data_IF_348865765225
#
_entry.id   IF_348865765225
#
_cell.length_a   1.000
_cell.length_b   1.000
_cell.length_c   1.000
_cell.angle_alpha   90.00
_cell.angle_beta   90.00
_cell.angle_gamma   90.00
#
_symmetry.space_group_name_H-M   'P 1'
#
loop_
_entity.id
_entity.type
_entity.pdbx_description
1 polymer ?
#
# COMPACT_ATOMS: atom_id res chain seq x y z
N UNK A 1 -19.12 13.98 2.36
CA UNK A 1 -18.51 15.11 3.21
C UNK A 1 -17.40 14.29 3.61
N UNK A 2 -15.99 15.02 2.82
CA UNK A 2 -14.56 14.32 3.01
C UNK A 2 -14.22 14.68 4.24
N UNK A 3 -13.64 14.15 5.21
CA UNK A 3 -13.32 13.92 6.62
C UNK A 3 -11.52 14.69 6.41
N UNK A 4 -11.74 16.00 6.91
CA UNK A 4 -10.20 17.06 6.55
C UNK A 4 -8.81 15.84 6.86
N UNK A 5 -7.45 15.63 6.33
CA UNK A 5 -6.55 14.71 6.38
C UNK A 5 -6.01 14.89 7.95
N UNK A 6 -5.88 15.58 8.70
CA UNK A 6 -5.44 15.80 9.47
C UNK A 6 -6.45 14.84 11.03
N UNK A 7 -7.90 14.58 10.85
CA UNK A 7 -8.52 14.24 11.95
C UNK A 7 -7.98 12.99 11.39
N UNK A 8 -8.07 12.29 10.13
CA UNK A 8 -7.56 10.83 10.08
C UNK A 8 -5.89 10.38 10.33
N UNK A 9 -5.27 11.08 10.16
CA UNK A 9 -4.10 11.25 10.99
C UNK A 9 -3.74 11.29 12.43
N UNK A 10 -4.84 12.21 13.27
CA UNK A 10 -4.73 11.86 14.46
C UNK A 10 -5.53 10.94 15.09
N UNK A 11 -6.41 10.72 14.46
CA UNK A 11 -6.73 8.83 15.04
C UNK A 11 -6.13 8.00 14.36
N UNK A 12 -5.30 7.70 13.66
CA UNK A 12 -4.03 6.50 13.49
C UNK A 12 -3.17 6.71 14.58
N UNK A 13 -2.77 7.93 14.74
CA UNK A 13 -1.75 7.84 15.85
C UNK A 13 -2.31 7.57 17.25
N UNK A 14 -3.49 8.11 17.69
CA UNK A 14 -4.19 7.39 18.87
C UNK A 14 -4.64 5.95 18.47
N UNK A 15 -4.64 5.43 17.78
CA UNK A 15 -4.87 3.75 17.50
C UNK A 15 -3.62 3.00 17.93
N UNK A 16 -1.93 3.89 17.86
CA UNK A 16 -0.75 3.34 18.19
C UNK A 16 -0.56 2.65 19.51
N UNK A 17 0.48 1.40 19.22
CA UNK A 17 0.23 0.72 20.98
C UNK A 17 -1.29 -0.11 21.49
N UNK A 18 -1.97 0.31 20.92
CA UNK A 18 -3.27 -0.61 20.93
C UNK A 18 -3.22 -2.16 20.71
N UNK A 19 -3.06 -3.14 21.54
CA UNK A 19 -3.43 -4.96 20.81
C UNK A 19 -4.49 -5.30 20.18
N UNK A 20 -4.25 -6.07 19.11
CA UNK A 20 -5.41 -6.44 17.91
C UNK A 20 -6.37 -7.16 18.51
N UNK A 21 -7.50 -6.64 18.72
CA UNK A 21 -8.87 -6.98 19.55
C UNK A 21 -9.19 -6.36 20.65
N UNK A 22 -8.13 -5.47 21.34
CA UNK A 22 -8.65 -4.73 22.08
C UNK A 22 -10.01 -3.66 21.97
N UNK A 23 -10.90 -3.89 23.32
CA UNK A 23 -11.70 -3.12 22.42
C UNK A 23 -11.78 -1.71 22.11
N UNK A 24 -10.91 -0.95 22.75
CA UNK A 24 -10.38 0.46 22.32
C UNK A 24 -10.12 0.81 20.93
N UNK A 25 -9.28 -0.41 20.32
CA UNK A 25 -8.59 -0.74 19.09
C UNK A 25 -10.14 -0.87 18.22
N UNK A 26 -10.69 -1.57 18.82
CA UNK A 26 -11.92 -1.88 17.39
C UNK A 26 -12.73 -0.11 17.59
N UNK A 27 -13.20 -0.02 18.25
CA UNK A 27 -13.67 0.98 18.60
C UNK A 27 -12.97 2.24 17.38
N UNK A 28 -11.61 2.62 17.73
CA UNK A 28 -11.09 3.29 17.49
C UNK A 28 -11.42 3.39 15.72
N UNK A 29 -10.89 1.93 15.20
CA UNK A 29 -11.22 1.53 14.13
C UNK A 29 -12.79 1.33 13.21
N UNK A 30 -13.46 1.92 13.88
CA UNK A 30 -14.83 2.11 13.59
C UNK A 30 -14.98 3.28 13.33
N UNK A 31 -14.76 4.15 14.29
CA UNK A 31 -14.49 5.58 14.63
C UNK A 31 -13.65 5.98 13.25
N UNK A 32 -12.48 5.20 12.76
CA UNK A 32 -11.91 5.37 11.37
C UNK A 32 -12.33 5.46 10.29
N UNK A 33 -12.95 4.05 10.15
CA UNK A 33 -13.91 3.82 8.64
C UNK A 33 -14.90 4.29 8.63
N UNK A 34 -15.54 4.89 10.11
CA UNK A 34 -16.91 6.00 9.99
C UNK A 34 -16.61 7.44 9.17
N UNK A 35 -14.92 7.54 9.00
CA UNK A 35 -14.49 8.34 8.27
C UNK A 35 -14.57 8.57 6.58
N UNK A 36 -15.23 7.40 6.31
CA UNK A 36 -15.57 6.99 4.91
C UNK A 36 -14.11 6.81 3.95
N UNK A 37 -13.87 7.12 2.62
CA UNK A 37 -12.89 6.46 1.80
C UNK A 37 -11.56 7.91 2.03
N UNK A 38 -11.98 8.62 2.96
CA UNK A 38 -10.36 9.42 2.66
C UNK A 38 -9.82 8.58 4.33
N UNK A 39 -10.15 7.33 4.91
CA UNK A 39 -9.63 7.31 5.77
C UNK A 39 -8.04 5.96 5.29
N UNK A 40 -8.88 5.43 4.31
CA UNK A 40 -7.88 4.31 3.34
C UNK A 40 -6.97 4.88 2.55
N UNK A 41 -6.97 5.52 1.99
CA UNK A 41 -5.18 6.14 1.10
C UNK A 41 -3.88 6.35 2.60
N UNK A 42 -3.83 6.97 3.51
CA UNK A 42 -3.35 7.30 4.82
C UNK A 42 -3.24 5.75 5.57
N UNK A 43 -3.80 4.77 5.16
CA UNK A 43 -3.47 3.90 6.13
C UNK A 43 -2.95 2.37 5.17
N UNK A 44 -2.64 2.59 3.91
CA UNK A 44 -2.10 2.12 2.51
C UNK A 44 -0.61 2.53 2.67
N UNK A 45 -0.69 3.96 2.71
CA UNK A 45 0.48 4.56 2.72
C UNK A 45 1.33 4.40 4.40
N UNK A 46 0.95 3.75 5.33
CA UNK A 46 1.62 3.59 6.63
C UNK A 46 2.36 2.64 6.10
N UNK A 47 1.93 1.04 5.22
CA UNK A 47 2.50 0.21 4.36
C UNK A 47 4.15 0.89 4.20
N UNK A 48 4.11 1.89 3.96
CA UNK A 48 5.74 2.48 3.92
C UNK A 48 6.51 2.78 4.75
N UNK A 49 5.75 2.66 6.06
CA UNK A 49 6.48 2.61 7.32
C UNK A 49 7.40 2.15 7.64
N UNK A 50 8.90 2.41 8.62
CA UNK A 50 9.75 1.76 8.86
C UNK A 50 9.53 1.19 10.23
N UNK A 51 8.56 1.60 10.94
CA UNK A 51 7.85 1.57 12.56
C UNK A 51 7.41 0.22 12.65
N UNK A 52 7.47 -1.02 13.31
CA UNK A 52 6.06 -2.19 13.15
C UNK A 52 5.35 -1.92 13.66
N UNK A 53 5.04 -0.60 14.81
CA UNK A 53 3.72 -0.80 15.42
C UNK A 53 2.54 -0.34 13.91
N UNK A 54 3.29 0.84 13.38
CA UNK A 54 2.91 1.35 12.29
C UNK A 54 2.32 0.34 11.52
N UNK A 55 3.20 -0.59 10.94
CA UNK A 55 2.96 -1.67 10.38
C UNK A 55 2.08 -2.64 10.47
N UNK A 56 1.93 -2.93 11.80
CA UNK A 56 0.85 -4.24 12.24
C UNK A 56 -0.29 -3.10 12.55
N UNK A 57 -0.61 -1.90 12.78
CA UNK A 57 -1.88 -1.53 13.17
C UNK A 57 -2.09 -1.14 11.56
N UNK A 58 -1.58 -1.05 10.55
CA UNK A 58 -2.01 -1.10 8.90
C UNK A 58 -2.44 -2.02 8.62
N UNK A 59 -1.61 -2.92 8.88
CA UNK A 59 -1.91 -4.47 7.98
C UNK A 59 -3.30 -4.90 8.97
N UNK A 60 -3.30 -4.90 10.38
CA UNK A 60 -4.89 -5.23 11.17
C UNK A 60 -5.99 -4.18 10.70
N UNK A 61 -5.99 -2.79 10.83
CA UNK A 61 -6.90 -2.10 9.93
C UNK A 61 -7.11 -2.34 8.65
N UNK A 62 -6.39 -3.15 7.12
CA UNK A 62 -6.61 -2.72 6.18
C UNK A 62 -7.17 -4.43 6.09
N UNK A 63 -7.00 -5.21 7.17
CA UNK A 63 -8.20 -6.79 7.01
C UNK A 63 -9.06 -6.02 7.12
N UNK A 64 -9.61 -5.61 8.07
CA UNK A 64 -10.82 -5.60 8.59
C UNK A 64 -11.80 -4.13 7.89
N UNK A 65 -10.97 -3.57 6.86
CA UNK A 65 -11.64 -2.31 5.91
C UNK A 65 -12.08 -3.09 4.94
N UNK A 66 -13.52 -2.71 4.37
CA UNK A 66 -14.56 -3.22 2.70
C UNK A 66 -13.17 -3.62 2.05
N UNK A 67 -13.11 -4.71 1.38
CA UNK A 67 -12.50 -4.80 0.48
C UNK A 67 -12.90 -4.33 -0.71
N UNK A 68 -13.85 -3.61 -1.20
CA UNK A 68 -14.08 -2.75 -2.27
C UNK A 68 -13.11 -1.72 -2.25
N UNK A 69 -13.03 -1.15 -0.64
CA UNK A 69 -12.16 0.52 -0.75
C UNK A 69 -10.53 0.04 -0.51
N UNK A 70 -10.30 -0.82 -0.26
CA UNK A 70 -8.71 -1.32 -0.18
C UNK A 70 -8.06 -1.73 -0.93
N UNK A 71 -8.76 -2.79 -1.73
CA UNK A 71 -8.00 -3.70 -2.80
C UNK A 71 -7.50 -2.69 -3.87
N UNK A 72 -8.10 -1.65 -4.60
CA UNK A 72 -7.48 -1.07 -5.55
C UNK A 72 -6.61 -0.21 -5.49
N UNK A 73 -5.95 0.30 -3.91
CA UNK A 73 -5.31 0.93 -3.39
C UNK A 73 -4.03 0.02 -2.68
N UNK A 74 -4.19 -1.41 -2.49
CA UNK A 74 -3.29 -1.83 -2.09
C UNK A 74 -2.60 -3.01 -3.44
N UNK A 75 -3.01 -2.80 -4.35
CA UNK A 75 -3.07 -3.07 -5.98
C UNK A 75 -2.02 -1.93 -6.47
N UNK A 76 -2.31 -0.62 -5.99
CA UNK A 76 -1.94 0.31 -6.78
C UNK A 76 -0.18 0.74 -5.60
N UNK A 77 -0.58 0.33 -4.44
CA UNK A 77 0.71 0.15 -3.71
C UNK A 77 1.88 -0.44 -4.30
N UNK A 78 1.51 -2.15 -4.46
CA UNK A 78 2.58 -3.18 -5.30
C UNK A 78 3.10 -2.33 -6.27
N UNK A 79 2.54 -1.84 -7.15
CA UNK A 79 3.13 -1.49 -8.44
C UNK A 79 3.69 0.17 -8.26
N UNK A 80 3.79 0.66 -6.89
CA UNK A 80 4.69 1.89 -6.79
C UNK A 80 5.84 1.00 -6.64
N UNK A 81 6.92 2.23 -7.68
CA UNK A 81 8.40 1.63 -7.65
C UNK A 81 9.05 1.63 -6.40
N UNK A 82 8.78 2.59 -5.40
CA UNK A 82 9.30 3.22 -4.11
C UNK A 82 8.67 2.75 -3.05
N UNK A 83 7.94 1.99 -3.05
CA UNK A 83 7.33 0.54 -1.80
C UNK A 83 8.14 -0.16 -1.27
N UNK A 84 8.45 0.08 -0.13
CA UNK A 84 9.21 -0.75 0.52
C UNK A 84 8.96 -2.39 0.77
N UNK A 85 9.61 -2.98 0.29
CA UNK A 85 9.66 -4.73 0.12
C UNK A 85 8.50 -5.43 1.37
N UNK A 86 9.14 -4.89 2.46
CA UNK A 86 8.23 -5.45 3.66
C UNK A 86 6.56 -4.97 3.32
N UNK A 87 6.70 -3.81 2.89
CA UNK A 87 5.45 -3.16 2.68
C UNK A 87 4.26 -3.99 1.91
N UNK A 88 4.96 -4.45 0.57
CA UNK A 88 4.61 -4.97 -0.52
C UNK A 88 4.10 -6.55 0.14
N UNK A 89 5.04 -7.10 0.52
CA UNK A 89 4.61 -8.35 1.49
C UNK A 89 3.67 -8.23 2.42
N UNK A 90 3.08 -7.18 3.24
CA UNK A 90 1.98 -7.09 3.88
C UNK A 90 1.01 -6.54 3.16
N UNK A 91 0.81 -5.95 2.15
CA UNK A 91 0.17 -5.52 1.14
C UNK A 91 -0.97 -6.87 0.63
N UNK A 92 0.25 -7.81 -0.10
CA UNK A 92 0.04 -9.22 -0.37
C UNK A 92 -0.91 -9.95 0.72
N UNK A 93 -0.59 -10.12 2.46
CA UNK A 93 -1.37 -10.84 2.68
C UNK A 93 -2.67 -10.05 3.31
N UNK A 94 -2.83 -8.57 3.15
CA UNK A 94 -3.91 -8.22 3.31
C UNK A 94 -4.99 -8.17 1.83
N UNK A 95 -4.40 -8.36 0.70
CA UNK A 95 -5.00 -8.73 -0.77
C UNK A 95 -5.07 -10.20 -0.42
N UNK A 96 -4.75 -10.96 0.42
CA UNK A 96 -5.08 -12.68 0.52
C UNK A 96 -6.35 -12.98 1.42
N UNK A 97 -6.38 -11.93 2.31
CA UNK A 97 -6.89 -11.87 3.24
C UNK A 97 -8.61 -11.79 2.82
N UNK A 98 -8.43 -10.69 1.62
CA UNK A 98 -9.89 -10.29 1.06
C UNK A 98 -9.60 -11.17 -0.11
N UNK A 99 -9.58 -12.38 -0.29
CA UNK A 99 -9.81 -13.84 -1.11
C UNK A 99 -9.14 -13.43 -2.74
N UNK A 100 -7.95 -12.79 -2.70
CA UNK A 100 -7.07 -12.26 -3.82
C UNK A 100 -6.27 -13.78 -3.70
N UNK A 101 -5.95 -14.31 -5.19
CA UNK A 101 -5.18 -15.26 -5.44
C UNK A 101 -3.53 -14.12 -5.94
N UNK A 102 -2.55 -14.70 -4.38
CA UNK A 102 -1.69 -13.93 -4.17
C UNK A 102 -0.39 -14.95 -5.17
N UNK A 103 -0.89 -16.12 -5.80
CA UNK A 103 0.08 -16.70 -6.82
C UNK A 103 -0.65 -16.27 -7.97
N UNK A 104 -1.59 -15.66 -8.09
CA UNK A 104 -1.75 -14.59 -9.81
C UNK A 104 -0.63 -14.01 -10.17
N UNK A 105 -0.15 -14.75 -11.88
CA UNK A 105 1.15 -13.89 -12.12
C UNK A 105 0.90 -12.36 -12.39
N UNK A 106 -0.19 -12.03 -12.16
CA UNK A 106 -0.82 -10.56 -12.69
C UNK A 106 -0.39 -9.75 -11.29
N UNK A 107 -0.82 -10.07 -9.91
CA UNK A 107 -0.38 -9.88 -8.96
C UNK A 107 1.14 -9.88 -8.75
N UNK A 108 1.73 -11.31 -8.96
CA UNK A 108 3.65 -11.35 -8.51
C UNK A 108 3.71 -10.06 -9.62
N UNK A 109 3.29 -9.62 -10.87
CA UNK A 109 3.96 -8.89 -12.06
C UNK A 109 3.71 -7.43 -11.64
N UNK A 110 2.83 -7.26 -10.72
CA UNK A 110 2.60 -6.22 -9.88
C UNK A 110 3.65 -5.72 -8.66
N UNK A 111 4.16 -6.53 -7.91
CA UNK A 111 5.35 -6.07 -7.17
C UNK A 111 6.65 -6.01 -7.84
N UNK A 112 6.99 -6.48 -8.80
CA UNK A 112 8.17 -6.09 -9.35
C UNK A 112 8.49 -4.53 -9.98
N UNK A 113 9.42 -4.26 -9.25
CA UNK A 113 10.40 -2.64 -10.21
C UNK A 113 11.16 -3.65 -10.97
N UNK A 114 10.70 -3.47 -12.44
CA UNK A 114 11.83 -3.49 -13.73
C UNK A 114 12.59 -2.93 -13.97
N UNK A 115 12.57 -1.34 -13.27
CA UNK A 115 13.20 -0.49 -13.07
C UNK A 115 14.51 -0.87 -12.38
N UNK A 116 13.85 -1.19 -11.56
CA UNK A 116 15.58 -1.49 -10.23
C UNK A 116 16.27 -3.49 -10.67
N UNK A 117 15.77 -3.87 -11.33
CA UNK A 117 15.65 -5.20 -11.84
C UNK A 117 16.99 -4.36 -13.37
N UNK A 118 16.35 -4.12 -14.31
CA UNK A 118 17.04 -3.35 -15.13
C UNK A 118 18.55 -2.73 -14.70
N UNK A 119 18.51 -2.02 -13.86
CA UNK A 119 19.52 -1.34 -13.38
C UNK A 119 20.55 -2.39 -12.82
N UNK A 120 20.45 -2.99 -12.26
CA UNK A 120 20.88 -4.17 -11.62
C UNK A 120 21.85 -5.17 -12.97
N UNK A 121 21.29 -5.65 -13.60
CA UNK A 121 21.62 -5.83 -14.84
C UNK A 121 22.39 -5.09 -15.35
N UNK A 122 22.61 -3.69 -15.19
CA UNK A 122 23.43 -2.88 -16.08
C UNK A 122 23.08 -2.59 -17.57
N UNK A 123 21.81 -2.90 -17.05
CA UNK A 123 20.94 -2.12 -19.06
C UNK A 123 20.78 -1.23 -18.61
N UNK A 124 20.78 -0.47 -19.56
CA UNK A 124 20.83 1.72 -19.32
C UNK A 124 19.34 1.09 -20.20
N UNK A 125 18.01 1.91 -19.76
CA UNK A 125 16.50 1.90 -20.15
C UNK A 125 17.13 2.31 -21.60
N UNK A 126 16.40 1.66 -22.95
CA UNK A 126 16.18 2.55 -24.21
C UNK A 126 15.90 3.84 -24.02
N UNK A 127 16.96 5.25 -24.17
CA UNK A 127 16.30 6.57 -24.44
C UNK A 127 15.48 6.66 -25.70
N UNK A 128 14.38 6.72 -25.82
CA UNK A 128 13.38 7.25 -26.94
C UNK A 128 14.38 8.46 -27.52
N UNK A 129 14.88 8.54 -28.32
CA UNK A 129 15.95 9.91 -28.70
C UNK A 129 16.97 9.80 -29.52
N UNK A 130 17.48 8.42 -30.41
CA UNK A 130 18.90 8.54 -31.09
C UNK A 130 18.46 8.09 -32.66
N UNK A 131 17.11 8.60 -32.98
CA UNK A 131 16.92 8.68 -34.74
C UNK A 131 17.49 9.99 -35.27
N UNK A 132 18.52 10.21 -35.02
CA UNK A 132 19.21 10.94 -35.71
C UNK A 132 19.61 10.32 -36.87
N UNK A 133 18.34 11.12 -38.20
CA UNK A 133 17.94 11.33 -39.53
C UNK A 133 19.66 11.21 -40.36
N UNK A 134 19.49 10.85 -41.71
CA UNK A 134 19.91 11.23 -42.84
C UNK A 134 20.99 11.40 -43.13
N UNK A 135 21.62 10.88 -44.08
CA UNK A 135 21.74 10.41 -44.70
C UNK A 135 21.65 11.98 -45.87
N UNK A 136 23.60 12.00 -45.99
CA UNK A 136 23.74 12.75 -47.67
C UNK A 136 25.58 12.82 -47.12
#
# INVERSE_FOLDING_TARGET
>A
MTAPPEQVHVLLDALRGLEAGAPALEEGLARLFALGASAYPPLVQRLASEDEEDLALALTALKRAPASAVVPLLVAFLRAADAPVLGKGLALVALEHHGLDTNDPALFSATLDLRAIWKAQGRRPAEPGGSAREGR
#
